data_IF_226706027119
#
_entry.id   IF_226706027119
#
_cell.length_a   1.000
_cell.length_b   1.000
_cell.length_c   1.000
_cell.angle_alpha   90.00
_cell.angle_beta   90.00
_cell.angle_gamma   90.00
#
_symmetry.space_group_name_H-M   'P 1'
#
loop_
_entity.id
_entity.type
_entity.pdbx_description
1 polymer ?
#
# COMPACT_ATOMS: atom_id res chain seq x y z
N UNK A 1 -19.16 -11.75 3.16
CA UNK A 1 -19.96 -10.31 3.29
C UNK A 1 -18.77 -9.08 2.50
N UNK A 2 -18.61 -9.75 1.22
CA UNK A 2 -18.47 -8.78 -0.11
C UNK A 2 -19.89 -9.03 -1.04
N UNK A 3 -20.71 -9.68 -1.04
CA UNK A 3 -21.35 -9.54 -2.00
C UNK A 3 -22.55 -8.25 -2.83
N UNK A 4 -22.62 -7.45 -1.15
CA UNK A 4 -23.57 -6.14 -1.74
C UNK A 4 -23.14 -5.24 -2.50
N UNK A 5 -21.41 -4.74 -2.85
CA UNK A 5 -20.87 -4.20 -3.55
C UNK A 5 -21.22 -4.38 -5.33
N UNK A 6 -20.82 -5.44 -5.64
CA UNK A 6 -21.05 -6.42 -7.23
C UNK A 6 -22.53 -6.21 -7.02
N UNK A 7 -23.57 -6.54 -6.93
CA UNK A 7 -24.94 -6.30 -6.79
C UNK A 7 -25.29 -4.70 -7.12
N UNK A 8 -25.13 -3.66 -6.42
CA UNK A 8 -25.21 -2.30 -6.70
C UNK A 8 -24.45 -1.84 -7.78
N UNK A 9 -23.44 -2.59 -8.31
CA UNK A 9 -22.84 -2.30 -9.42
C UNK A 9 -23.49 -2.68 -10.91
N UNK A 10 -24.02 -3.40 -10.66
CA UNK A 10 -24.60 -4.91 -12.30
C UNK A 10 -26.30 -3.81 -11.81
N UNK A 11 -26.90 -3.86 -10.68
CA UNK A 11 -28.34 -2.95 -10.61
C UNK A 11 -27.96 -1.54 -11.79
N UNK A 12 -26.81 -0.64 -11.51
CA UNK A 12 -26.30 0.32 -12.15
C UNK A 12 -26.25 0.63 -13.24
N UNK A 13 -25.61 -0.39 -13.75
CA UNK A 13 -25.56 -0.73 -15.23
C UNK A 13 -26.66 -1.45 -16.65
N UNK A 14 -28.13 -1.52 -15.28
CA UNK A 14 -28.96 -2.28 -16.74
C UNK A 14 -29.89 -0.98 -16.58
N UNK A 15 -29.74 0.43 -16.74
CA UNK A 15 -30.84 1.34 -16.79
C UNK A 15 -30.59 1.97 -17.90
N UNK A 16 -31.20 2.36 -18.79
CA UNK A 16 -31.27 3.00 -19.75
C UNK A 16 -30.81 4.08 -19.86
N UNK A 17 -29.96 5.26 -20.62
CA UNK A 17 -29.21 6.19 -20.70
C UNK A 17 -29.92 7.27 -21.45
N UNK A 18 -30.51 8.01 -20.33
CA UNK A 18 -31.05 9.54 -20.55
C UNK A 18 -29.59 10.13 -19.64
N UNK A 19 -29.41 11.13 -20.91
CA UNK A 19 -27.94 12.15 -20.72
C UNK A 19 -28.27 12.91 -19.30
N UNK A 20 -28.60 12.93 -19.10
CA UNK A 20 -28.25 13.80 -17.64
C UNK A 20 -29.02 13.19 -16.25
N UNK A 21 -29.65 11.92 -16.31
CA UNK A 21 -29.93 11.03 -15.42
C UNK A 21 -28.31 10.40 -15.05
N UNK A 22 -27.64 9.52 -15.43
CA UNK A 22 -26.52 9.10 -16.13
C UNK A 22 -25.15 10.28 -15.26
N UNK A 23 -25.42 11.65 -15.07
CA UNK A 23 -24.58 12.46 -14.84
C UNK A 23 -24.66 12.71 -13.21
N UNK A 24 -25.79 12.77 -12.70
CA UNK A 24 -26.19 12.72 -11.56
C UNK A 24 -26.02 11.32 -10.93
N UNK A 25 -26.18 10.40 -10.74
CA UNK A 25 -26.42 9.07 -10.91
C UNK A 25 -24.67 8.80 -10.43
N UNK A 26 -23.91 9.32 -11.55
CA UNK A 26 -22.32 9.21 -11.73
C UNK A 26 -21.69 9.73 -10.30
N UNK A 27 -21.90 10.78 -9.99
CA UNK A 27 -22.04 11.90 -9.19
C UNK A 27 -22.14 11.39 -7.86
N UNK A 28 -23.32 11.02 -7.50
CA UNK A 28 -23.95 10.41 -6.52
C UNK A 28 -23.11 8.90 -5.53
N UNK A 29 -22.61 7.66 -7.16
CA UNK A 29 -21.68 6.74 -6.80
C UNK A 29 -20.90 6.82 -6.14
N UNK A 30 -19.79 8.09 -6.97
CA UNK A 30 -18.95 8.65 -6.68
C UNK A 30 -18.44 9.22 -5.47
N UNK A 31 -19.64 9.85 -4.59
CA UNK A 31 -19.87 10.59 -3.73
C UNK A 31 -19.54 9.06 -2.53
N UNK A 32 -20.85 8.51 -2.57
CA UNK A 32 -21.04 7.30 -1.73
C UNK A 32 -19.91 6.73 -1.72
N UNK A 33 -19.18 6.09 -2.68
CA UNK A 33 -17.50 5.33 -2.78
C UNK A 33 -16.40 6.07 -1.76
N UNK A 34 -16.29 7.23 -2.36
CA UNK A 34 -15.40 8.24 -1.27
C UNK A 34 -15.24 8.22 0.19
N UNK A 35 -17.30 8.30 0.13
CA UNK A 35 -17.56 8.47 2.00
C UNK A 35 -17.52 6.93 2.23
N UNK A 36 -17.29 5.96 1.90
CA UNK A 36 -17.00 4.68 2.55
C UNK A 36 -15.54 4.39 2.83
N UNK A 37 -14.94 4.83 1.66
CA UNK A 37 -13.64 5.07 1.35
C UNK A 37 -13.14 5.74 2.63
N UNK A 38 -13.81 6.98 3.10
CA UNK A 38 -12.90 7.80 4.39
C UNK A 38 -12.98 6.94 5.46
N UNK A 39 -13.96 6.18 5.42
CA UNK A 39 -14.74 5.26 6.95
C UNK A 39 -13.85 3.95 6.86
N UNK A 40 -13.50 3.43 5.61
CA UNK A 40 -12.40 2.66 5.77
C UNK A 40 -11.27 3.25 6.37
N UNK A 41 -10.37 4.28 5.87
CA UNK A 41 -9.54 4.36 5.91
C UNK A 41 -9.34 4.70 7.30
N UNK A 42 -10.43 5.49 7.92
CA UNK A 42 -10.72 5.59 10.05
C UNK A 42 -10.15 4.61 10.17
N UNK A 43 -11.52 3.24 10.12
CA UNK A 43 -11.32 2.22 10.52
C UNK A 43 -9.48 1.59 10.66
N UNK A 44 -8.82 1.62 9.11
CA UNK A 44 -7.96 0.56 9.15
C UNK A 44 -6.67 2.00 9.91
N UNK A 45 -6.67 3.03 10.09
CA UNK A 45 -5.65 3.75 10.75
C UNK A 45 -5.38 3.66 12.13
N UNK A 46 -6.86 3.48 12.70
CA UNK A 46 -6.81 3.16 14.22
C UNK A 46 -6.53 1.72 14.45
N UNK A 47 -6.66 0.49 13.38
CA UNK A 47 -6.35 -0.85 13.64
C UNK A 47 -4.96 -1.18 13.14
N UNK A 48 -4.48 -0.15 12.38
CA UNK A 48 -3.11 -0.79 12.05
C UNK A 48 -2.32 -1.20 12.85
N UNK A 49 -2.23 -0.86 13.84
CA UNK A 49 -1.20 -1.23 15.50
C UNK A 49 -2.18 -2.09 16.22
N UNK A 50 -2.96 -2.12 16.21
CA UNK A 50 -3.71 -3.77 16.65
C UNK A 50 -3.67 -4.93 16.21
N UNK A 51 -3.14 -4.99 14.66
CA UNK A 51 -3.33 -5.73 14.41
C UNK A 51 -2.14 -6.49 13.86
N UNK A 52 -1.74 -7.85 14.50
CA UNK A 52 -0.10 -7.99 14.18
C UNK A 52 0.45 -7.93 13.14
N UNK A 53 2.11 -7.60 12.79
CA UNK A 53 2.25 -7.31 11.47
C UNK A 53 3.03 -8.57 10.44
N UNK A 54 2.36 -10.31 11.14
CA UNK A 54 2.42 -11.30 11.04
C UNK A 54 0.86 -11.15 9.94
N UNK A 55 0.03 -10.64 9.51
CA UNK A 55 -1.53 -10.69 8.90
C UNK A 55 -1.44 -9.53 7.68
N UNK A 56 -0.23 -9.22 7.97
CA UNK A 56 0.08 -7.65 6.66
C UNK A 56 0.77 -8.59 5.71
N UNK A 57 1.56 -9.39 6.40
CA UNK A 57 2.52 -10.41 5.73
C UNK A 57 2.43 -11.00 3.93
N UNK A 58 1.58 -11.67 4.80
CA UNK A 58 0.73 -12.35 3.20
C UNK A 58 0.05 -11.61 2.54
N UNK A 59 -0.77 -10.33 2.72
CA UNK A 59 -0.97 -9.06 2.01
C UNK A 59 -0.16 -8.46 1.22
N UNK A 60 1.42 -8.55 1.05
CA UNK A 60 2.39 -7.63 0.91
C UNK A 60 2.15 -7.28 -0.74
N UNK A 61 2.04 -8.47 -1.74
CA UNK A 61 1.78 -8.27 -3.42
C UNK A 61 0.48 -7.21 -3.26
N UNK A 62 -0.55 -7.58 -2.64
CA UNK A 62 -1.89 -6.35 -2.65
C UNK A 62 -1.70 -5.25 -2.47
N UNK A 63 -0.91 -4.65 -1.20
CA UNK A 63 -0.31 -3.63 -0.44
C UNK A 63 0.52 -2.78 -1.20
N UNK A 64 1.63 -3.66 -1.66
CA UNK A 64 2.32 -2.87 -3.09
C UNK A 64 1.69 -2.50 -3.85
N UNK A 65 0.85 -3.25 -4.44
CA UNK A 65 -0.12 -2.67 -5.49
C UNK A 65 -0.50 -1.75 -5.66
N UNK A 66 -1.21 -1.01 -4.37
CA UNK A 66 -1.83 -0.05 -3.87
C UNK A 66 -1.27 1.07 -3.23
N UNK A 67 0.47 1.12 -3.25
CA UNK A 67 1.23 2.45 -2.79
C UNK A 67 1.07 3.36 -3.72
N UNK A 68 0.86 3.35 -4.97
CA UNK A 68 -0.01 4.80 -5.04
C UNK A 68 -1.52 4.40 -5.66
N UNK A 69 -2.07 4.86 -4.49
CA UNK A 69 -3.97 5.20 -4.76
C UNK A 69 -3.77 6.84 -4.75
N UNK A 70 -5.09 6.80 -5.61
CA UNK A 70 -5.48 8.07 -5.82
C UNK A 70 -5.94 8.78 -4.27
N UNK A 71 -6.51 8.01 -3.42
CA UNK A 71 -6.64 8.74 -1.94
C UNK A 71 -5.18 8.61 -1.46
N UNK A 72 -4.73 9.79 -1.11
CA UNK A 72 -3.49 9.70 -0.22
C UNK A 72 -3.82 9.18 1.08
N UNK A 73 -5.15 9.18 2.26
CA UNK A 73 -4.78 8.71 3.20
C UNK A 73 -4.82 6.89 2.69
N UNK A 74 -5.36 6.43 1.94
CA UNK A 74 -5.25 5.21 1.58
C UNK A 74 -3.51 4.58 1.46
N UNK A 75 -3.15 5.38 0.29
CA UNK A 75 -1.33 5.25 0.27
C UNK A 75 -0.49 5.51 1.99
N UNK A 76 -0.78 6.29 2.60
CA UNK A 76 -0.29 6.60 3.91
C UNK A 76 -0.26 5.19 4.55
N UNK A 77 -1.74 4.93 4.59
CA UNK A 77 -1.84 3.54 5.40
C UNK A 77 -0.89 2.14 4.82
N UNK A 78 -1.42 2.29 3.63
CA UNK A 78 -0.45 1.62 3.27
C UNK A 78 0.61 1.47 3.27
N UNK A 79 1.71 2.55 3.26
CA UNK A 79 3.38 3.08 3.57
C UNK A 79 3.59 2.79 5.05
N UNK A 80 2.38 2.56 5.90
CA UNK A 80 3.02 2.85 7.47
C UNK A 80 2.80 1.52 7.38
N UNK A 81 1.73 0.51 6.94
CA UNK A 81 1.74 -1.22 7.30
C UNK A 81 2.71 -1.78 6.50
N UNK A 82 3.53 -1.43 5.68
CA UNK A 82 4.89 -1.79 4.91
C UNK A 82 5.98 -1.61 5.48
N UNK A 83 5.58 -0.57 6.15
CA UNK A 83 7.03 0.02 7.35
C UNK A 83 7.08 -0.98 8.44
N UNK A 84 6.09 -1.06 8.68
CA UNK A 84 5.92 -1.67 9.96
C UNK A 84 5.76 -3.28 9.94
N UNK A 85 5.93 -3.73 8.58
CA UNK A 85 6.06 -5.40 8.13
C UNK A 85 7.31 -5.68 7.90
N UNK A 86 8.28 -4.72 7.67
CA UNK A 86 9.78 -4.75 6.86
C UNK A 86 10.49 -4.61 8.29
N UNK A 87 10.21 -3.47 9.33
CA UNK A 87 10.81 -3.61 10.36
C UNK A 87 10.80 -4.89 11.09
N UNK A 88 9.42 -6.00 11.06
CA UNK A 88 9.24 -6.66 11.81
C UNK A 88 9.63 -7.82 11.42
N UNK A 89 9.80 -8.28 10.01
CA UNK A 89 10.49 -9.33 9.39
C UNK A 89 11.40 -8.56 7.98
N UNK A 90 12.30 -8.27 8.09
CA UNK A 90 13.61 -7.69 7.45
C UNK A 90 13.83 -8.53 6.46
N UNK A 91 14.59 -9.84 6.38
CA UNK A 91 15.22 -10.48 5.93
C UNK A 91 13.98 -10.79 4.80
N UNK A 92 12.96 -11.35 5.13
CA UNK A 92 12.02 -12.07 4.19
C UNK A 92 10.84 -10.39 3.14
N UNK A 93 10.74 -9.53 4.32
CA UNK A 93 10.07 -8.35 3.54
C UNK A 93 10.91 -7.48 2.49
N UNK A 94 11.99 -7.16 2.60
CA UNK A 94 12.95 -6.72 1.88
C UNK A 94 12.77 -7.15 0.58
N UNK A 95 12.50 -8.69 0.51
CA UNK A 95 13.04 -9.17 -1.49
C UNK A 95 11.70 -8.97 -2.14
N UNK A 96 10.49 -8.44 -1.17
CA UNK A 96 9.43 -8.25 -1.92
C UNK A 96 8.88 -6.89 -1.98
N UNK A 97 9.95 -5.85 -1.38
CA UNK A 97 9.68 -4.78 -1.60
C UNK A 97 10.69 -4.07 -2.20
N UNK A 98 11.93 -4.81 -2.38
CA UNK A 98 13.10 -4.27 -3.22
C UNK A 98 13.21 -3.84 -4.85
N UNK A 99 11.73 -4.46 -5.19
CA UNK A 99 11.56 -3.94 -6.90
C UNK A 99 10.63 -2.35 -7.11
N UNK A 100 10.44 -2.48 -5.63
CA UNK A 100 9.85 -1.02 -5.44
C UNK A 100 10.40 0.24 -6.17
N UNK A 101 11.60 0.07 -5.47
CA UNK A 101 13.08 1.01 -5.39
C UNK A 101 13.26 0.62 -6.67
N UNK A 102 13.93 -0.36 -7.28
CA UNK A 102 14.11 -0.91 -8.87
C UNK A 102 12.93 -0.11 -10.00
N UNK A 103 11.85 0.17 -9.51
CA UNK A 103 10.56 0.92 -9.93
C UNK A 103 11.07 1.91 -11.46
N UNK A 104 10.68 1.73 -12.37
CA UNK A 104 11.10 2.74 -13.19
C UNK A 104 9.77 3.76 -12.78
N UNK A 105 9.02 3.75 -12.53
CA UNK A 105 8.15 4.64 -11.91
C UNK A 105 8.80 5.79 -10.43
N UNK A 106 8.82 6.97 -11.00
CA UNK A 106 9.67 7.53 -10.02
C UNK A 106 9.02 7.76 -8.65
N UNK A 107 7.51 7.90 -8.92
CA UNK A 107 6.64 7.92 -7.69
C UNK A 107 6.78 6.73 -6.81
N UNK A 108 6.74 5.19 -7.49
CA UNK A 108 6.79 4.43 -6.66
C UNK A 108 8.36 3.95 -5.92
N UNK A 109 9.50 4.20 -6.78
CA UNK A 109 10.55 4.42 -6.38
C UNK A 109 11.01 5.27 -5.31
N UNK A 110 10.44 6.36 -5.12
CA UNK A 110 10.26 7.56 -3.80
C UNK A 110 9.84 6.98 -3.15
N UNK A 111 8.36 6.22 -2.97
CA UNK A 111 7.90 5.79 -2.00
C UNK A 111 8.49 4.53 -1.25
N UNK A 112 8.63 3.55 -2.18
CA UNK A 112 10.10 2.58 -1.72
C UNK A 112 11.28 2.58 -1.18
N UNK A 113 11.77 3.97 -1.28
CA UNK A 113 13.00 4.36 -0.82
C UNK A 113 12.29 4.98 0.99
N UNK A 114 11.09 5.93 0.59
CA UNK A 114 10.41 6.07 1.88
C UNK A 114 10.25 4.76 3.00
N UNK A 115 9.79 3.80 2.78
CA UNK A 115 9.63 3.12 3.16
C UNK A 115 10.56 2.13 3.89
N UNK A 116 11.95 2.05 3.64
CA UNK A 116 12.67 1.25 3.74
C UNK A 116 13.40 2.43 4.73
N UNK A 117 13.73 3.80 4.53
CA UNK A 117 14.01 4.75 5.47
C UNK A 117 13.22 4.75 7.02
N UNK A 118 12.10 4.36 6.88
CA UNK A 118 10.89 4.47 8.02
C UNK A 118 10.96 3.12 8.28
N UNK A 119 11.23 1.57 8.18
CA UNK A 119 11.72 0.53 9.03
C UNK A 119 12.85 0.57 9.80
N UNK A 120 14.02 1.33 8.83
CA UNK A 120 15.23 1.87 9.34
C UNK A 120 14.91 2.55 10.86
N UNK A 121 14.06 3.45 10.80
CA UNK A 121 14.08 4.32 12.27
C UNK A 121 13.25 3.43 13.10
N UNK A 122 12.29 2.97 12.80
CA UNK A 122 11.81 2.03 13.81
C UNK A 122 13.03 1.09 14.28
N UNK A 123 13.54 0.62 13.22
CA UNK A 123 14.72 -0.53 13.95
C UNK A 123 15.60 -0.28 15.11
N UNK A 124 16.26 1.15 14.92
CA UNK A 124 17.17 2.21 15.21
C UNK A 124 16.16 2.15 16.84
N UNK A 125 15.16 3.37 16.76
CA UNK A 125 14.88 3.21 18.29
C UNK A 125 14.18 1.67 18.72
N UNK A 126 13.90 0.74 18.02
CA UNK A 126 14.21 -0.60 19.10
C UNK A 126 15.32 -0.70 19.08
N UNK A 127 16.39 -0.46 18.61
CA UNK A 127 17.93 -0.81 19.61
C UNK A 127 18.50 -2.09 18.45
N UNK A 128 17.79 -1.77 17.62
CA UNK A 128 18.29 -3.13 16.56
C UNK A 128 18.91 -2.22 15.32
N UNK A 129 20.33 -2.14 15.56
CA UNK A 129 20.95 -0.72 14.29
C UNK A 129 21.67 -1.91 13.73
N UNK A 130 22.06 -3.00 14.34
CA UNK A 130 22.54 -4.28 12.81
C UNK A 130 21.60 -4.53 11.76
N UNK A 131 20.51 -4.70 12.12
CA UNK A 131 19.30 -5.12 11.34
C UNK A 131 19.21 -3.75 10.28
N UNK A 132 19.09 -2.42 10.84
CA UNK A 132 18.44 -1.41 10.12
C UNK A 132 19.77 -0.98 8.93
N UNK A 133 21.34 -1.73 9.13
CA UNK A 133 22.41 -1.47 8.55
C UNK A 133 22.32 -2.78 7.35
N UNK A 134 21.82 -4.04 7.86
CA UNK A 134 21.55 -5.01 6.99
C UNK A 134 20.62 -4.10 5.95
N UNK A 135 19.28 -3.51 6.24
CA UNK A 135 18.63 -3.12 5.50
C UNK A 135 18.95 -1.94 4.40
N UNK A 136 20.24 -1.28 5.03
CA UNK A 136 21.01 -0.37 4.04
C UNK A 136 21.76 -0.69 3.03
N UNK A 137 22.32 -2.10 3.62
CA UNK A 137 23.30 -2.86 2.63
C UNK A 137 22.71 -3.60 1.47
N UNK A 138 21.75 -4.18 1.81
CA UNK A 138 20.54 -4.38 0.75
C UNK A 138 20.45 -3.86 -0.23
N UNK A 139 20.61 -2.55 -0.06
CA UNK A 139 20.63 -1.11 -1.61
C UNK A 139 21.54 -1.62 -2.32
N UNK A 140 22.75 -1.98 -1.98
CA UNK A 140 23.73 -1.97 -2.84
C UNK A 140 23.66 -3.32 -3.41
N UNK A 141 23.03 -4.43 -2.72
CA UNK A 141 22.90 -5.65 -3.60
C UNK A 141 22.00 -5.66 -4.46
N UNK A 142 21.16 -5.10 -4.17
CA UNK A 142 19.59 -5.07 -5.11
C UNK A 142 20.00 -4.21 -6.60
N UNK A 143 21.36 -3.18 -6.28
CA UNK A 143 22.23 -2.63 -7.83
C UNK A 143 22.69 -3.40 -8.17
N UNK A 144 23.50 -4.11 -7.54
CA UNK A 144 24.25 -4.93 -8.10
C UNK A 144 23.45 -6.36 -8.95
N UNK A 145 22.30 -6.85 -8.57
CA UNK A 145 21.20 -7.47 -9.43
C UNK A 145 20.55 -6.92 -10.15
N UNK A 146 20.36 -6.38 -10.57
CA UNK A 146 19.36 -5.43 -11.37
C UNK A 146 20.09 -4.72 -12.39
N UNK A 147 21.75 -4.62 -12.00
CA UNK A 147 22.86 -4.25 -13.08
C UNK A 147 22.95 -6.02 -14.05
N UNK A 148 22.95 -7.01 -13.10
CA UNK A 148 23.59 -8.09 -13.74
C UNK A 148 21.88 -8.59 -14.88
N UNK A 149 20.87 -7.97 -14.42
CA UNK A 149 19.61 -8.53 -14.69
C UNK A 149 19.57 -7.85 -16.78
N UNK A 150 20.76 -7.25 -16.74
CA UNK A 150 20.14 -6.35 -17.97
C UNK A 150 21.54 -6.86 -19.12
#
# INVERSE_FOLDING_TARGET
>A
MVSFGVDYLQACLNIPATSSAHTVRFAAVSEFLTENQNKANILMADNVKAIPAAAYYTAIPQLVSRVIHNNEDTAKIVKRILERVLAKFPPQAMWHLAWLKGSKNEERKKIGGDIFKGAQRVLIKNRQAHVANLLKASDSLFKYLSDLAK
#
